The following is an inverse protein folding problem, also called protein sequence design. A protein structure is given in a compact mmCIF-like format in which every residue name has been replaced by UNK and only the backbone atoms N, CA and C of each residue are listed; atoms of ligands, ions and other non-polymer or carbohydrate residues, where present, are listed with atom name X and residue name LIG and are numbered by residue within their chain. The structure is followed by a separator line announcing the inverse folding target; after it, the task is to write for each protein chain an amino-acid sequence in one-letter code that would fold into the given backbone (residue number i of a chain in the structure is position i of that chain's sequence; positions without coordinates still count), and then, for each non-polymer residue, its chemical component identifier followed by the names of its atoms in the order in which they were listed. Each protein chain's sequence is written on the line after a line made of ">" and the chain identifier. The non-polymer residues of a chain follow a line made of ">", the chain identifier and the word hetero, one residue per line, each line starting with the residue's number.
data_IF_439102181305
#
_entry.id   IF_439102181305
#
_cell.length_a   1.000
_cell.length_b   1.000
_cell.length_c   1.000
_cell.angle_alpha   90.00
_cell.angle_beta   90.00
_cell.angle_gamma   90.00
#
_symmetry.space_group_name_H-M   'P 1'
#
loop_
_entity.id
_entity.type
_entity.pdbx_description
1 polymer ?
#
# COMPACT_ATOMS: atom_id res chain seq x y z
N UNK A 1 12.89 -11.18 5.04
CA UNK A 1 14.05 -10.73 5.30
C UNK A 1 14.69 -10.77 6.67
N UNK A 2 14.84 -9.15 7.51
CA UNK A 2 15.34 -9.56 8.51
C UNK A 2 14.84 -10.51 9.54
N UNK A 3 13.64 -11.21 9.41
CA UNK A 3 13.22 -12.16 11.02
C UNK A 3 13.03 -13.38 9.88
N UNK A 4 14.11 -14.37 9.73
CA UNK A 4 13.86 -15.59 9.05
C UNK A 4 15.20 -16.41 9.97
N UNK A 5 14.35 -17.60 9.55
CA UNK A 5 14.74 -18.79 10.60
C UNK A 5 14.65 -20.23 9.55
N UNK A 6 15.45 -20.70 8.29
CA UNK A 6 14.91 -21.80 7.67
C UNK A 6 14.98 -23.06 8.69
N UNK A 7 13.73 -23.81 8.50
CA UNK A 7 13.81 -24.86 8.70
C UNK A 7 14.93 -25.86 8.63
N UNK A 8 15.16 -26.89 10.29
CA UNK A 8 15.86 -27.87 9.45
C UNK A 8 15.84 -28.51 8.17
N UNK A 9 16.49 -29.33 7.45
CA UNK A 9 16.54 -29.55 6.33
C UNK A 9 16.45 -28.34 4.82
N UNK A 10 16.22 -27.03 5.06
CA UNK A 10 15.90 -25.68 4.40
C UNK A 10 17.25 -25.25 4.40
N UNK A 11 17.99 -25.19 3.50
CA UNK A 11 18.59 -23.67 3.19
C UNK A 11 18.09 -22.08 3.20
N UNK A 12 18.76 -20.98 3.22
CA UNK A 12 18.69 -20.17 2.75
C UNK A 12 18.33 -19.53 1.38
N UNK A 13 19.10 -20.39 0.68
CA UNK A 13 18.99 -20.38 -0.61
C UNK A 13 18.28 -21.22 -1.46
N UNK A 14 17.77 -21.92 -0.38
CA UNK A 14 16.36 -22.71 -1.32
C UNK A 14 15.25 -21.81 -0.59
N UNK A 15 15.04 -20.90 0.18
CA UNK A 15 14.04 -20.27 0.21
C UNK A 15 14.08 -19.09 -0.70
N UNK A 16 15.11 -18.68 -1.09
CA UNK A 16 15.47 -17.63 -2.21
C UNK A 16 14.72 -18.18 -3.76
N UNK A 17 15.14 -19.27 -3.84
CA UNK A 17 14.98 -20.17 -5.13
C UNK A 17 13.14 -20.49 -4.96
N UNK A 18 12.54 -20.63 -4.23
CA UNK A 18 11.40 -21.24 -4.10
C UNK A 18 10.71 -19.56 -4.51
N UNK A 19 10.98 -18.89 -3.41
CA UNK A 19 10.33 -17.44 -3.61
C UNK A 19 10.43 -17.03 -5.15
N UNK A 20 11.82 -17.00 -5.57
CA UNK A 20 11.92 -16.68 -7.34
C UNK A 20 10.68 -17.72 -8.30
N UNK A 21 10.69 -18.69 -8.26
CA UNK A 21 10.20 -19.60 -8.61
C UNK A 21 8.65 -19.19 -8.58
N UNK A 22 8.24 -18.54 -7.27
CA UNK A 22 6.54 -18.22 -7.23
C UNK A 22 6.44 -16.57 -7.91
N UNK A 23 7.43 -15.70 -7.64
CA UNK A 23 7.52 -14.47 -8.48
C UNK A 23 7.63 -14.47 -10.24
N UNK A 24 8.28 -15.39 -10.29
CA UNK A 24 8.49 -15.90 -11.88
C UNK A 24 7.41 -16.52 -12.62
N UNK A 25 6.31 -17.15 -11.91
CA UNK A 25 5.00 -17.77 -12.28
C UNK A 25 3.48 -17.08 -11.98
N UNK A 26 4.07 -15.83 -11.72
CA UNK A 26 3.04 -14.78 -10.92
C UNK A 26 1.94 -15.70 -9.93
N UNK A 27 2.50 -15.92 -8.96
CA UNK A 27 1.78 -16.43 -7.58
C UNK A 27 1.24 -15.31 -6.56
N UNK A 28 0.20 -15.44 -5.90
CA UNK A 28 0.13 -13.89 -5.40
C UNK A 28 0.63 -14.11 -4.20
N UNK A 29 0.68 -13.12 -3.71
CA UNK A 29 1.64 -12.71 -1.80
C UNK A 29 0.46 -13.33 -1.18
N UNK A 30 -0.45 -14.26 -1.30
CA UNK A 30 -1.29 -15.40 -0.32
C UNK A 30 -0.80 -16.39 -0.56
N UNK A 31 -0.51 -16.64 -1.57
CA UNK A 31 -0.18 -18.45 -1.77
C UNK A 31 1.48 -18.48 -1.72
N UNK A 32 2.34 -17.08 -1.87
CA UNK A 32 3.82 -16.80 -1.66
C UNK A 32 3.85 -17.10 0.03
N UNK A 33 3.05 -16.19 0.67
CA UNK A 33 3.51 -16.53 2.25
C UNK A 33 2.77 -17.65 2.71
N UNK A 34 2.04 -18.30 2.01
CA UNK A 34 1.63 -19.55 2.76
C UNK A 34 2.97 -20.74 2.10
N UNK A 35 3.88 -20.90 1.09
CA UNK A 35 4.61 -21.66 0.76
C UNK A 35 5.94 -21.02 2.13
N UNK A 36 6.07 -19.64 2.03
CA UNK A 36 6.81 -19.46 2.81
C UNK A 36 7.14 -19.79 4.17
N UNK A 37 6.05 -19.59 4.97
CA UNK A 37 5.12 -19.54 6.35
C UNK A 37 5.62 -21.56 6.80
N UNK A 38 5.41 -22.11 5.89
CA UNK A 38 5.86 -23.92 6.01
C UNK A 38 7.42 -23.94 5.92
N UNK A 39 8.29 -23.04 5.19
CA UNK A 39 9.77 -23.52 5.21
C UNK A 39 10.58 -22.44 6.34
N UNK A 40 9.89 -21.81 7.15
CA UNK A 40 10.27 -21.31 8.37
C UNK A 40 10.29 -21.46 9.11
N UNK A 41 11.39 -21.52 10.73
CA UNK A 41 10.96 -22.30 11.48
C UNK A 41 10.40 -20.87 12.71
N UNK A 42 10.08 -19.53 12.29
CA UNK A 42 9.87 -18.67 13.23
C UNK A 42 8.64 -18.02 12.45
N UNK A 43 8.09 -18.32 11.07
CA UNK A 43 7.05 -17.85 10.50
C UNK A 43 5.25 -18.43 10.53
N UNK A 44 4.46 -17.92 10.84
CA UNK A 44 2.94 -18.95 10.85
C UNK A 44 3.07 -19.38 12.00
N UNK A 45 3.38 -18.62 13.32
CA UNK A 45 3.00 -18.43 14.24
C UNK A 45 4.03 -19.14 15.24
N UNK A 46 4.72 -20.06 14.42
CA UNK A 46 6.19 -20.46 15.25
C UNK A 46 7.48 -20.01 15.93
N UNK A 47 7.49 -18.55 15.50
CA UNK A 47 8.08 -17.94 17.00
C UNK A 47 7.22 -17.56 18.28
N UNK A 48 5.97 -17.76 18.19
CA UNK A 48 4.98 -17.67 19.37
C UNK A 48 5.09 -19.63 20.05
N UNK A 49 5.51 -20.52 19.67
CA UNK A 49 5.43 -21.86 19.96
C UNK A 49 7.08 -21.52 20.67
N UNK A 50 7.49 -21.17 20.06
CA UNK A 50 9.45 -20.76 20.87
C UNK A 50 9.02 -19.89 22.05
N UNK A 51 8.61 -19.72 22.06
CA UNK A 51 8.58 -18.64 23.04
C UNK A 51 7.62 -18.73 24.57
N UNK A 52 6.93 -19.97 24.06
CA UNK A 52 6.22 -20.76 25.09
C UNK A 52 6.79 -21.41 25.90
N UNK A 53 6.57 -21.53 27.35
CA UNK A 53 4.62 -20.48 27.94
C UNK A 53 4.79 -19.19 28.48
N UNK A 54 6.02 -17.97 27.80
CA UNK A 54 5.87 -16.58 27.71
C UNK A 54 5.46 -16.59 27.27
N UNK A 55 4.23 -15.00 27.62
CA UNK A 55 3.24 -14.50 26.67
C UNK A 55 4.15 -13.38 25.94
N UNK A 56 4.02 -12.98 24.51
CA UNK A 56 3.97 -12.21 23.72
C UNK A 56 3.02 -10.94 23.72
N UNK A 57 3.32 -9.53 24.36
CA UNK A 57 2.68 -8.33 23.49
C UNK A 57 3.17 -8.00 22.47
N UNK A 58 2.69 -7.95 20.66
CA UNK A 58 3.30 -7.83 19.96
C UNK A 58 2.22 -6.43 19.72
N UNK A 59 3.20 -5.51 19.32
CA UNK A 59 2.64 -3.66 19.00
C UNK A 59 3.36 -3.66 17.33
N UNK A 60 1.98 -3.65 16.57
CA UNK A 60 2.11 -4.15 15.31
C UNK A 60 2.43 -2.38 14.63
N UNK A 61 3.17 -2.04 13.65
CA UNK A 61 2.77 -1.14 12.90
C UNK A 61 2.14 -1.97 11.54
N UNK A 62 1.39 -0.87 10.71
CA UNK A 62 0.81 -2.25 9.32
C UNK A 62 1.24 -1.26 8.36
N UNK A 63 2.00 -1.97 7.25
CA UNK A 63 2.10 -2.10 6.21
C UNK A 63 1.64 -2.43 5.03
N UNK A 64 0.58 -2.89 5.60
CA UNK A 64 -0.28 -4.59 4.95
C UNK A 64 -1.91 -3.47 4.55
N UNK A 65 -2.48 -3.61 3.47
CA UNK A 65 -4.17 -3.26 3.50
C UNK A 65 -4.86 -3.97 4.15
N UNK A 66 -5.62 -3.75 4.56
CA UNK A 66 -6.70 -4.45 5.45
C UNK A 66 -6.02 -5.15 7.07
N UNK A 67 -4.71 -4.55 7.60
CA UNK A 67 -4.46 -4.59 8.58
C UNK A 67 -4.17 -6.43 9.10
N UNK A 68 -3.97 -7.14 8.20
CA UNK A 68 -3.79 -8.78 7.83
C UNK A 68 -2.65 -9.16 8.51
N UNK A 69 -2.86 -9.46 9.92
CA UNK A 69 -1.91 -9.92 11.08
C UNK A 69 -1.08 -11.29 10.46
N UNK A 70 -1.49 -12.21 9.85
CA UNK A 70 -1.19 -13.39 8.99
C UNK A 70 0.00 -13.09 7.90
N UNK A 71 0.01 -11.71 7.72
CA UNK A 71 0.36 -11.36 6.37
C UNK A 71 1.78 -10.61 6.82
N UNK A 72 1.82 -9.83 7.69
CA UNK A 72 2.40 -8.78 8.15
C UNK A 72 3.61 -9.43 8.93
N UNK A 73 4.68 -9.68 8.17
CA UNK A 73 6.43 -10.39 8.92
C UNK A 73 6.08 -11.73 8.47
N UNK A 74 4.56 -11.86 7.56
CA UNK A 74 4.03 -13.55 7.51
C UNK A 74 3.85 -14.29 8.76
N UNK A 75 3.43 -13.80 9.74
CA UNK A 75 2.63 -13.74 11.22
C UNK A 75 3.20 -14.51 12.06
N UNK A 76 4.30 -14.34 12.65
CA UNK A 76 5.02 -14.75 13.21
C UNK A 76 4.96 -15.26 14.54
N UNK A 77 4.19 -14.22 15.10
CA UNK A 77 3.05 -14.33 16.60
C UNK A 77 1.53 -14.78 15.91
N UNK A 78 0.96 -15.03 14.89
CA UNK A 78 -0.35 -15.41 14.43
C UNK A 78 -0.36 -16.40 14.16
N UNK A 79 -1.81 -17.19 14.53
CA UNK A 79 -1.97 -18.66 14.00
C UNK A 79 -2.13 -18.32 12.14
N UNK A 80 -1.98 -19.55 12.08
CA UNK A 80 -1.98 -19.87 10.37
C UNK A 80 -2.76 -20.94 9.86
N UNK A 81 -3.96 -20.50 9.73
CA UNK A 81 -5.06 -21.49 9.05
C UNK A 81 -4.64 -21.95 7.85
N UNK A 82 -3.84 -21.68 6.93
CA UNK A 82 -3.50 -22.81 5.68
C UNK A 82 -2.53 -23.71 6.13
N UNK A 83 -3.39 -24.65 5.17
CA UNK A 83 -3.32 -26.36 5.32
C UNK A 83 -2.09 -27.14 4.56
N UNK A 84 -1.90 -28.20 4.97
CA UNK A 84 -0.62 -28.54 3.85
C UNK A 84 -1.35 -28.84 2.77
N UNK A 85 -2.73 -29.59 2.29
CA UNK A 85 -3.03 -29.96 1.31
C UNK A 85 -3.21 -28.58 0.41
N UNK A 86 -3.65 -27.69 0.65
CA UNK A 86 -3.36 -26.19 -0.17
C UNK A 86 -1.74 -25.69 -0.40
N UNK A 87 -0.46 -25.84 0.60
CA UNK A 87 0.45 -25.45 -0.28
C UNK A 87 0.88 -26.65 -1.53
N UNK A 88 0.76 -27.57 -1.08
CA UNK A 88 0.86 -28.84 -2.09
C UNK A 88 -0.11 -28.38 -3.55
N UNK A 89 -1.00 -27.74 -3.28
CA UNK A 89 -1.75 -27.16 -4.63
C UNK A 89 -1.21 -26.36 -5.32
N UNK A 90 -0.66 -25.44 -4.12
CA UNK A 90 0.16 -24.56 -4.96
C UNK A 90 1.40 -24.66 -5.72
N UNK A 91 2.34 -26.17 -5.08
CA UNK A 91 3.17 -26.53 -5.87
C UNK A 91 2.71 -27.01 -7.16
N UNK A 92 1.87 -28.09 -7.31
CA UNK A 92 1.22 -28.79 -8.17
C UNK A 92 0.66 -27.45 -9.63
N UNK A 93 0.31 -26.27 -8.74
CA UNK A 93 -0.51 -25.31 -10.02
C UNK A 93 0.90 -24.61 -10.61
N UNK A 94 1.80 -24.53 -10.44
CA UNK A 94 2.82 -23.51 -10.74
C UNK A 94 4.24 -24.54 -11.31
N UNK A 95 3.61 -26.06 -10.57
CA UNK A 95 5.02 -26.73 -11.29
C UNK A 95 6.16 -26.46 -10.66
N UNK A 96 6.00 -25.99 -9.53
CA UNK A 96 7.35 -25.90 -8.55
C UNK A 96 8.44 -26.97 -8.18
N UNK A 97 9.63 -26.40 -8.36
CA UNK A 97 10.60 -27.55 -8.54
C UNK A 97 11.25 -27.13 -7.05
N UNK A 98 10.95 -28.42 -6.33
CA UNK A 98 11.33 -28.52 -5.20
C UNK A 98 11.98 -30.01 -5.00
N UNK A 99 13.35 -29.57 -3.77
CA UNK A 99 14.22 -30.60 -3.48
C UNK A 99 13.17 -31.63 -2.56
N UNK A 100 14.17 -32.98 -2.23
CA UNK A 100 12.80 -33.59 -1.00
C UNK A 100 12.97 -32.96 0.54
N UNK A 101 14.04 -32.46 0.91
CA UNK A 101 13.61 -31.58 1.87
C UNK A 101 12.33 -30.55 1.83
N UNK A 102 12.27 -29.80 1.08
CA UNK A 102 11.61 -28.79 1.06
C UNK A 102 9.94 -29.02 1.00
N UNK A 103 9.98 -30.49 0.47
CA UNK A 103 8.31 -31.37 0.17
C UNK A 103 8.23 -31.87 1.87
N UNK A 104 9.46 -32.13 2.30
CA UNK A 104 8.99 -32.57 3.82
C UNK A 104 8.91 -31.60 4.78
N UNK A 105 9.23 -30.05 4.42
CA UNK A 105 9.10 -29.24 5.22
C UNK A 105 7.52 -28.77 5.03
N UNK A 106 7.14 -28.93 3.77
CA UNK A 106 5.86 -28.15 3.91
C UNK A 106 4.98 -28.97 3.79
N UNK A 107 5.35 -30.67 4.35
CA UNK A 107 3.80 -31.94 4.86
C UNK A 107 3.69 -31.28 6.46
N UNK A 108 3.93 -30.65 7.70
CA UNK A 108 4.36 -30.03 8.79
C UNK A 108 3.48 -28.88 8.87
N UNK A 109 2.41 -29.17 9.71
CA UNK A 109 1.66 -28.34 9.97
C UNK A 109 2.18 -27.05 10.95
N UNK A 110 1.69 -25.81 10.33
CA UNK A 110 1.47 -24.35 11.22
C UNK A 110 0.95 -24.49 12.29
N UNK A 111 1.13 -24.12 13.18
CA UNK A 111 0.03 -23.84 14.40
C UNK A 111 -1.59 -22.84 13.97
N UNK A 112 -2.43 -23.36 14.59
CA UNK A 112 -3.97 -23.14 13.67
C UNK A 112 -4.46 -22.42 15.00
N UNK A 113 -3.88 -22.35 16.25
CA UNK A 113 -4.09 -21.69 17.35
C UNK A 113 -2.92 -21.27 18.37
N UNK A 114 -2.89 -20.62 18.82
CA UNK A 114 -1.96 -19.44 19.96
C UNK A 114 -2.28 -19.55 20.99
N UNK A 115 -2.20 -19.51 22.41
CA UNK A 115 -2.63 -18.96 23.45
C UNK A 115 -2.06 -17.85 24.36
N UNK A 116 -0.73 -18.19 23.71
CA UNK A 116 0.38 -17.03 24.45
C UNK A 116 0.23 -15.37 23.71
N UNK A 117 -0.34 -15.19 22.74
CA UNK A 117 -0.45 -13.80 22.35
C UNK A 117 -1.01 -12.73 22.36
N UNK A 118 -1.08 -11.36 22.81
CA UNK A 118 -1.89 -10.43 22.57
C UNK A 118 -1.72 -9.75 21.44
N UNK A 119 -1.62 -8.94 20.46
CA UNK A 119 -1.34 -8.32 19.59
C UNK A 119 -2.69 -6.74 19.54
N UNK A 120 -1.32 -5.55 19.35
CA UNK A 120 -2.25 -4.50 19.35
C UNK A 120 -1.86 -3.80 17.78
N UNK A 121 -2.65 -3.00 16.89
CA UNK A 121 -2.16 -2.27 16.12
C UNK A 121 -1.83 -0.92 15.90
N UNK A 122 -0.63 -0.45 16.58
CA UNK A 122 -0.70 1.13 17.00
C UNK A 122 -0.77 1.96 16.18
N UNK A 123 -0.49 1.49 14.24
CA UNK A 123 -0.38 2.02 13.46
C UNK A 123 -0.64 1.80 12.67
N UNK A 124 -1.49 2.11 11.28
CA UNK A 124 -2.19 1.58 10.33
C UNK A 124 -2.83 2.45 9.04
N UNK A 125 -3.00 2.28 7.64
CA UNK A 125 -3.43 3.71 6.99
C UNK A 125 -4.89 4.16 7.47
N UNK A 126 -5.63 2.81 8.10
CA UNK A 126 -6.71 3.71 8.77
C UNK A 126 -6.64 4.19 9.93
N UNK A 127 -6.02 4.05 10.94
CA UNK A 127 -5.27 5.52 11.98
C UNK A 127 -4.89 6.36 11.18
N UNK A 128 -4.26 6.65 10.22
CA UNK A 128 -3.50 7.78 9.47
C UNK A 128 -5.14 8.31 9.08
N UNK A 129 -5.78 7.76 8.78
CA UNK A 129 -6.89 8.34 7.59
C UNK A 129 -7.86 9.21 8.80
N UNK A 130 -8.11 8.27 10.15
CA UNK A 130 -9.09 8.89 11.12
C UNK A 130 -8.21 9.81 11.43
N UNK A 131 -6.81 10.30 11.89
CA UNK A 131 -6.27 11.04 12.35
C UNK A 131 -6.24 12.38 11.17
N UNK A 132 -6.38 12.28 10.30
CA UNK A 132 -6.16 13.48 8.99
C UNK A 132 -7.84 13.55 9.50
N UNK A 133 -8.83 12.85 9.32
CA UNK A 133 -10.11 13.47 9.61
C UNK A 133 -10.52 13.72 10.57
N UNK A 134 -9.74 13.38 11.83
CA UNK A 134 -10.43 15.00 12.70
C UNK A 134 -9.59 15.78 12.52
N UNK A 135 -8.48 15.75 12.19
CA UNK A 135 -7.75 17.44 11.57
C UNK A 135 -8.73 17.89 10.92
N UNK A 136 -9.40 17.38 9.86
CA UNK A 136 -10.02 17.74 8.90
C UNK A 136 -11.58 18.55 9.68
N UNK A 137 -12.19 18.00 10.64
CA UNK A 137 -12.97 18.59 11.45
C UNK A 137 -12.86 19.31 11.99
N UNK A 138 -11.58 19.29 13.14
CA UNK A 138 -11.34 20.82 13.26
C UNK A 138 -10.90 21.68 13.22
N UNK A 139 -10.36 21.99 11.77
CA UNK A 139 -10.90 23.08 10.82
C UNK A 139 -11.95 23.19 10.47
N UNK A 140 -13.26 22.45 10.48
CA UNK A 140 -14.13 23.15 9.92
C UNK A 140 -15.14 22.70 8.75
N UNK A 141 -14.29 21.72 8.48
CA UNK A 141 -14.38 20.60 7.26
C UNK A 141 -15.17 19.61 7.67
N UNK A 142 -16.66 19.38 6.65
CA UNK A 142 -17.33 18.00 6.78
C UNK A 142 -16.20 17.30 6.35
N UNK A 143 -15.94 15.70 7.00
CA UNK A 143 -15.36 14.54 6.46
C UNK A 143 -16.02 13.91 5.51
N UNK A 144 -15.60 12.98 5.12
CA UNK A 144 -16.24 11.77 4.61
C UNK A 144 -14.92 10.85 3.87
N UNK A 145 -14.84 9.87 5.13
CA UNK A 145 -14.05 8.64 4.51
C UNK A 145 -14.34 7.68 3.30
N UNK A 146 -13.62 7.60 2.53
CA UNK A 146 -14.38 6.69 1.10
C UNK A 146 -13.86 5.34 1.57
N UNK A 147 -12.57 4.99 2.16
CA UNK A 147 -12.34 3.96 2.00
C UNK A 147 -10.73 4.14 3.02
N UNK A 148 -9.73 2.89 2.94
CA UNK A 148 -9.47 2.63 3.64
C UNK A 148 -8.07 1.10 2.98
N UNK A 149 -9.06 1.22 1.95
CA UNK A 149 -8.33 -0.53 1.25
C UNK A 149 -8.13 0.40 -0.64
N UNK A 150 -7.89 1.41 -0.76
CA UNK A 150 -7.79 1.84 -2.46
C UNK A 150 -6.60 1.24 -3.23
N UNK A 151 -6.87 0.24 -4.22
CA UNK A 151 -5.54 -0.53 -4.24
C UNK A 151 -6.14 -0.55 -5.76
N UNK A 152 -6.28 0.34 -6.83
CA UNK A 152 -6.69 0.62 -8.10
C UNK A 152 -5.35 1.15 -8.65
N UNK A 153 -5.58 1.03 -9.90
CA UNK A 153 -4.36 2.46 -10.72
C UNK A 153 -4.46 3.83 -10.36
N UNK A 154 -3.36 3.95 -9.84
CA UNK A 154 -3.06 5.49 -9.40
C UNK A 154 -3.40 6.17 -10.29
N UNK A 155 -3.62 6.44 -11.81
CA UNK A 155 -4.16 7.74 -12.35
C UNK A 155 -5.54 7.73 -12.24
N UNK A 156 -5.93 6.48 -12.39
CA UNK A 156 -7.91 5.89 -12.74
C UNK A 156 -8.23 6.63 -11.10
N UNK A 157 -7.82 6.41 -9.86
CA UNK A 157 -7.98 7.02 -8.38
C UNK A 157 -7.82 8.63 -8.46
N UNK A 158 -7.42 9.02 -9.39
CA UNK A 158 -6.96 10.58 -9.76
C UNK A 158 -7.91 11.36 -10.52
N UNK A 159 -8.34 10.55 -11.42
CA UNK A 159 -9.46 10.98 -12.47
C UNK A 159 -10.67 10.84 -11.24
N UNK A 160 -11.26 9.56 -11.04
CA UNK A 160 -11.90 9.54 -10.13
C UNK A 160 -12.45 10.48 -8.73
N UNK A 161 -11.12 10.95 -8.08
CA UNK A 161 -11.20 12.13 -7.39
C UNK A 161 -11.59 13.53 -8.34
N UNK A 162 -11.00 13.49 -9.09
CA UNK A 162 -11.98 14.99 -9.63
C UNK A 162 -13.36 14.81 -10.16
N UNK A 163 -13.52 13.80 -10.57
CA UNK A 163 -15.36 13.60 -10.73
C UNK A 163 -15.53 13.72 -9.86
N UNK A 164 -15.54 12.89 -8.40
CA UNK A 164 -15.98 13.35 -6.97
C UNK A 164 -15.89 15.12 -6.78
N UNK A 165 -15.02 15.50 -6.77
CA UNK A 165 -15.14 17.59 -6.87
C UNK A 165 -15.92 18.40 -7.98
N UNK A 166 -15.81 17.28 -9.31
CA UNK A 166 -16.67 18.11 -10.17
C UNK A 166 -18.73 18.09 -9.60
N UNK A 167 -18.54 16.77 -9.06
CA UNK A 167 -19.87 16.34 -8.69
C UNK A 167 -20.17 17.68 -7.34
N UNK A 168 -19.22 17.63 -6.34
CA UNK A 168 -19.33 18.42 -5.10
C UNK A 168 -19.19 20.03 -5.76
N UNK A 169 -18.65 20.32 -6.23
CA UNK A 169 -18.76 21.88 -6.85
C UNK A 169 -20.06 22.01 -7.98
N UNK A 170 -20.47 20.92 -8.59
CA UNK A 170 -21.86 21.38 -8.98
C UNK A 170 -23.29 21.21 -7.86
N UNK A 171 -22.99 20.31 -7.54
CA UNK A 171 -24.53 19.74 -6.58
C UNK A 171 -24.49 19.73 -4.61
N UNK A 172 -23.46 19.85 -4.37
CA UNK A 172 -23.36 19.56 -3.43
C UNK A 172 -22.75 18.21 -2.57
N UNK A 173 -22.91 17.35 -3.84
CA UNK A 173 -22.63 16.14 -3.14
C UNK A 173 -21.86 15.17 -3.13
N UNK A 174 -21.09 14.18 -2.96
CA UNK A 174 -22.11 13.80 -1.80
C UNK A 174 -21.76 14.30 -0.39
N UNK A 175 -20.59 15.44 -0.30
CA UNK A 175 -20.57 16.47 1.19
C UNK A 175 -20.40 17.58 0.48
N UNK A 176 -21.49 18.77 0.75
CA UNK A 176 -21.43 19.65 0.80
C UNK A 176 -20.46 20.94 1.40
N UNK A 177 -20.08 21.44 0.72
CA UNK A 177 -18.64 22.45 0.75
C UNK A 177 -18.83 23.14 1.98
N UNK A 178 -18.00 23.24 3.17
CA UNK A 178 -16.69 23.35 3.07
C UNK A 178 -16.70 21.64 3.60
N UNK A 179 -15.99 20.57 2.60
CA UNK A 179 -15.73 19.27 2.93
C UNK A 179 -14.34 19.27 2.62
N UNK A 180 -14.30 17.34 3.04
CA UNK A 180 -12.82 16.71 2.87
C UNK A 180 -13.08 15.37 2.56
N UNK A 181 -12.88 14.96 1.62
CA UNK A 181 -13.02 13.59 0.94
C UNK A 181 -11.41 12.60 1.21
N UNK A 182 -11.83 11.79 2.48
CA UNK A 182 -10.74 10.86 2.42
C UNK A 182 -10.46 9.94 1.63
N UNK A 183 -9.15 9.35 1.50
CA UNK A 183 -8.86 7.99 1.05
C UNK A 183 -7.86 7.10 1.42
N UNK A 184 -7.75 6.22 1.99
CA UNK A 184 -6.57 5.66 2.62
C UNK A 184 -6.08 4.30 1.46
N UNK A 185 -5.15 4.02 1.21
CA UNK A 185 -5.02 2.79 0.45
C UNK A 185 -3.10 2.75 0.18
N UNK A 186 -2.94 1.74 -0.80
CA UNK A 186 -1.68 1.46 -1.84
C UNK A 186 -2.12 1.29 -3.32
N UNK A 187 -1.76 2.16 -4.08
CA UNK A 187 -2.60 2.10 -5.45
C UNK A 187 -1.24 1.58 -5.90
N UNK A 188 -1.48 1.17 -7.21
CA UNK A 188 -0.09 0.72 -8.22
C UNK A 188 -0.33 1.59 -9.50
N UNK A 189 0.99 1.62 -10.42
CA UNK A 189 1.38 1.72 -11.17
C UNK A 189 1.79 0.97 -12.79
N UNK A 190 1.16 0.55 -13.46
CA UNK A 190 1.73 0.23 -14.91
C UNK A 190 2.70 0.51 -15.83
N UNK A 191 3.89 0.65 -15.43
CA UNK A 191 4.77 1.55 -15.85
C UNK A 191 4.83 1.03 -17.51
N UNK A 192 4.56 2.42 -18.16
CA UNK A 192 4.66 2.41 -19.75
C UNK A 192 5.63 2.97 -20.52
N UNK A 193 6.19 4.30 -19.77
CA UNK A 193 6.84 4.95 -20.28
C UNK A 193 8.25 4.54 -19.49
N UNK A 194 9.35 5.71 -19.50
CA UNK A 194 10.68 5.66 -18.71
C UNK A 194 11.02 6.66 -17.85
N UNK A 195 9.97 7.94 -18.06
CA UNK A 195 9.70 8.73 -16.54
C UNK A 195 9.86 8.41 -15.56
N UNK A 196 10.33 9.77 -14.14
CA UNK A 196 10.33 9.57 -13.36
C UNK A 196 9.19 10.07 -12.71
N UNK A 197 8.84 9.02 -11.23
CA UNK A 197 7.14 9.22 -10.62
C UNK A 197 7.22 8.65 -9.91
N UNK A 198 6.27 8.25 -9.05
CA UNK A 198 5.15 7.54 -8.03
C UNK A 198 4.21 7.72 -8.14
N UNK A 199 3.11 6.65 -7.33
CA UNK A 199 1.79 6.38 -7.30
C UNK A 199 0.96 7.73 -6.82
N UNK A 200 1.72 8.20 -5.46
CA UNK A 200 0.86 9.32 -5.25
C UNK A 200 1.03 10.79 -6.26
N UNK A 201 2.34 10.88 -6.90
CA UNK A 201 2.41 11.84 -7.87
C UNK A 201 1.25 11.43 -9.00
N UNK A 202 1.16 10.59 -9.30
CA UNK A 202 0.49 9.88 -10.60
C UNK A 202 -1.10 10.43 -10.44
N UNK A 203 -1.55 9.92 -8.98
CA UNK A 203 -3.07 10.73 -8.37
C UNK A 203 -2.79 11.89 -8.59
N UNK A 204 -2.21 12.64 -8.20
CA UNK A 204 -2.03 14.34 -7.86
C UNK A 204 -2.45 14.68 -9.64
N UNK A 205 -1.18 14.12 -10.29
CA UNK A 205 -1.50 15.23 -11.99
C UNK A 205 -2.38 14.11 -12.78
N UNK A 206 -2.78 13.25 -12.52
CA UNK A 206 -4.31 12.47 -13.13
C UNK A 206 -5.87 13.29 -12.79
N UNK A 207 -5.22 13.66 -11.20
CA UNK A 207 -6.99 14.67 -10.59
C UNK A 207 -6.87 16.07 -11.57
N UNK A 208 -5.48 16.62 -11.68
CA UNK A 208 -5.46 17.95 -12.14
C UNK A 208 -5.86 17.85 -13.41
N UNK A 209 -6.42 17.39 -13.93
CA UNK A 209 -6.96 17.64 -15.29
C UNK A 209 -8.45 17.57 -15.20
N UNK A 210 -9.01 16.77 -14.05
CA UNK A 210 -10.29 16.96 -14.24
C UNK A 210 -10.95 18.42 -13.21
N UNK A 211 -9.80 18.50 -12.22
CA UNK A 211 -9.67 19.54 -11.61
C UNK A 211 -9.87 20.91 -12.08
N UNK A 212 -9.34 21.18 -13.67
CA UNK A 212 -9.26 22.11 -14.15
C UNK A 212 -10.11 23.14 -13.87
N UNK A 213 -9.96 24.59 -13.44
CA UNK A 213 -10.95 25.52 -13.23
C UNK A 213 -11.58 25.39 -12.46
N UNK A 214 -11.83 24.39 -11.55
CA UNK A 214 -12.32 24.53 -9.81
C UNK A 214 -11.61 25.26 -9.03
N UNK A 215 -12.47 26.55 -8.64
CA UNK A 215 -12.10 27.41 -7.36
C UNK A 215 -12.04 26.49 -5.89
N UNK A 216 -11.45 26.87 -5.61
CA UNK A 216 -11.22 26.62 -3.77
C UNK A 216 -11.53 25.02 -3.95
N UNK A 217 -11.17 24.14 -4.58
CA UNK A 217 -10.20 22.46 -4.40
C UNK A 217 -9.18 22.46 -5.03
N UNK A 218 -8.61 21.33 -3.68
CA UNK A 218 -6.85 21.17 -3.63
C UNK A 218 -7.30 19.61 -3.71
N UNK A 219 -6.24 18.68 -4.41
CA UNK A 219 -5.98 16.93 -4.39
C UNK A 219 -4.61 17.50 -3.12
N UNK A 220 -4.55 16.30 -2.27
CA UNK A 220 -2.78 15.95 -1.91
C UNK A 220 -3.12 14.44 -2.06
N UNK A 221 -2.12 13.91 -2.27
CA UNK A 221 -1.48 12.31 -2.18
C UNK A 221 -0.37 12.42 -1.72
N UNK A 222 -0.07 11.46 -0.81
CA UNK A 222 1.27 11.54 -0.49
C UNK A 222 1.69 10.15 0.23
N UNK A 223 2.51 9.09 0.16
CA UNK A 223 3.19 8.10 0.70
C UNK A 223 3.60 8.53 2.16
N UNK A 224 2.80 7.60 3.51
CA UNK A 224 3.50 8.05 4.80
C UNK A 224 4.72 7.99 5.28
N UNK A 225 5.33 7.09 4.61
CA UNK A 225 6.88 7.16 4.50
C UNK A 225 7.80 8.43 3.74
N UNK A 226 7.08 9.09 3.42
CA UNK A 226 7.96 10.46 2.70
C UNK A 226 8.67 10.22 1.83
N UNK A 227 8.47 9.14 0.87
CA UNK A 227 8.73 8.60 -0.44
C UNK A 227 7.68 8.20 -1.14
N UNK A 228 8.08 8.67 -2.89
CA UNK A 228 6.76 8.41 -3.88
C UNK A 228 7.46 7.62 -4.79
N UNK A 229 7.50 6.58 -5.38
CA UNK A 229 8.37 5.56 -5.97
C UNK A 229 9.76 6.29 -6.01
N UNK A 230 10.94 5.74 -7.12
CA UNK A 230 11.97 6.31 -7.31
C UNK A 230 12.63 7.90 -6.94
N UNK A 231 11.90 8.60 -5.99
CA UNK A 231 11.20 9.81 -5.76
C UNK A 231 12.47 10.15 -4.15
N UNK A 232 12.26 11.91 -4.41
CA UNK A 232 12.38 12.01 -2.70
C UNK A 232 11.11 12.84 -2.11
N UNK A 233 10.39 12.72 -3.25
CA UNK A 233 8.99 13.45 -3.18
C UNK A 233 8.50 12.19 -2.13
N UNK A 234 7.29 13.43 -1.19
CA UNK A 234 6.49 12.27 -0.42
C UNK A 234 4.88 12.03 -1.89
N UNK A 235 4.55 12.69 -2.78
CA UNK A 235 3.32 13.24 -3.23
C UNK A 235 3.11 14.06 -4.04
N UNK A 236 2.03 14.90 -4.10
CA UNK A 236 1.58 15.79 -5.27
C UNK A 236 0.46 16.61 -4.50
N UNK A 237 0.64 17.95 -4.54
CA UNK A 237 -0.85 18.89 -4.38
C UNK A 237 -0.94 19.45 -5.21
N UNK A 238 -1.96 19.04 -5.71
CA UNK A 238 -2.70 19.87 -7.12
C UNK A 238 -4.18 20.63 -6.72
N UNK A 239 -4.15 21.81 -7.64
CA UNK A 239 -5.22 22.40 -7.96
C UNK A 239 -6.14 22.73 -8.99
N UNK A 240 -7.21 23.41 -9.21
CA UNK A 240 -7.51 24.11 -10.67
C UNK A 240 -6.75 24.73 -11.40
N UNK A 241 -5.64 25.10 -11.22
CA UNK A 241 -4.77 26.01 -11.71
C UNK A 241 -3.46 24.85 -12.43
N UNK A 242 -3.26 24.12 -11.82
CA UNK A 242 -2.25 23.35 -12.11
C UNK A 242 -1.67 22.94 -13.45
N UNK A 243 -2.69 22.68 -14.26
CA UNK A 243 -3.11 22.35 -15.47
C UNK A 243 -2.43 23.66 -16.29
N UNK A 244 -3.46 24.79 -16.12
CA UNK A 244 -2.79 25.80 -17.31
C UNK A 244 -1.46 25.99 -16.36
N UNK A 245 -0.70 26.18 -15.33
CA UNK A 245 0.35 26.64 -15.07
C UNK A 245 1.45 25.43 -16.00
N UNK A 246 1.36 24.19 -16.21
CA UNK A 246 1.96 22.98 -16.90
C UNK A 246 1.68 23.49 -18.39
N UNK A 247 0.47 23.96 -18.64
CA UNK A 247 0.47 24.13 -20.14
C UNK A 247 1.41 25.44 -20.75
N UNK A 248 1.34 26.76 -19.53
CA UNK A 248 1.85 27.50 -19.59
C UNK A 248 3.65 27.49 -19.45
N UNK A 249 3.75 26.18 -19.01
CA UNK A 249 5.52 25.55 -19.47
C UNK A 249 5.72 24.83 -20.53
N UNK A 250 4.94 25.06 -21.46
CA UNK A 250 4.85 23.92 -22.56
C UNK A 250 4.73 22.38 -22.41
N UNK A 251 4.58 21.73 -21.10
CA UNK A 251 3.95 20.75 -20.55
C UNK A 251 2.78 20.00 -20.66
N UNK A 252 2.18 19.21 -21.52
CA UNK A 252 1.00 18.58 -21.27
C UNK A 252 1.01 17.66 -20.39
N UNK A 253 -0.10 17.51 -19.40
CA UNK A 253 -0.49 16.59 -18.59
C UNK A 253 -0.36 15.21 -18.76
N UNK A 254 -1.25 15.05 -19.80
CA UNK A 254 -1.51 13.73 -20.40
C UNK A 254 -0.39 12.97 -21.15
N UNK A 255 0.65 13.70 -22.00
CA UNK A 255 1.84 12.82 -22.59
C UNK A 255 2.54 12.97 -21.24
N UNK A 256 3.01 13.14 -20.18
CA UNK A 256 3.20 13.60 -18.96
C UNK A 256 2.99 11.93 -18.58
N UNK A 257 1.38 11.72 -17.87
CA UNK A 257 0.93 10.36 -17.20
C UNK A 257 1.42 9.56 -18.22
N UNK A 258 1.38 9.72 -19.82
CA UNK A 258 1.57 8.39 -20.69
C UNK A 258 3.20 8.10 -20.42
N UNK A 259 3.83 8.93 -19.86
CA UNK A 259 5.32 8.36 -19.89
C UNK A 259 5.61 8.04 -18.33
N UNK A 260 4.92 7.73 -17.34
CA UNK A 260 5.23 7.84 -16.15
C UNK A 260 6.09 9.13 -15.88
N UNK A 261 5.75 10.30 -16.00
CA UNK A 261 6.78 10.78 -15.43
C UNK A 261 6.33 12.49 -14.61
N UNK A 262 5.26 11.88 -13.47
CA UNK A 262 4.75 13.05 -12.97
C UNK A 262 5.55 13.35 -11.91
N UNK A 263 6.94 12.83 -11.87
CA UNK A 263 7.70 14.03 -10.98
C UNK A 263 8.44 14.91 -11.32
N UNK A 264 8.61 15.26 -12.84
CA UNK A 264 9.17 16.33 -13.57
C UNK A 264 8.10 17.37 -13.59
N UNK A 265 6.93 17.00 -13.76
CA UNK A 265 5.42 17.29 -14.29
C UNK A 265 5.30 18.26 -12.98
N UNK A 266 5.28 17.44 -11.80
CA UNK A 266 4.58 18.05 -10.60
C UNK A 266 5.97 18.99 -10.42
N UNK A 267 7.19 18.87 -10.30
CA UNK A 267 8.63 19.77 -10.10
C UNK A 267 8.24 21.07 -10.69
N UNK A 268 7.83 21.08 -12.13
CA UNK A 268 7.90 22.15 -12.87
C UNK A 268 6.84 23.21 -12.56
N UNK A 269 6.00 22.88 -11.84
CA UNK A 269 4.76 23.58 -11.13
C UNK A 269 5.13 23.39 -9.72
N UNK A 270 5.90 23.41 -9.30
CA UNK A 270 5.95 23.83 -7.57
C UNK A 270 4.94 22.92 -7.03
N UNK A 271 4.47 21.81 -7.40
CA UNK A 271 3.38 20.87 -7.17
C UNK A 271 3.84 19.45 -6.26
N UNK A 272 5.19 19.09 -6.15
CA UNK A 272 5.71 18.40 -5.41
C UNK A 272 5.14 18.37 -3.90
N UNK A 273 5.18 17.48 -3.20
CA UNK A 273 5.10 17.70 -1.60
C UNK A 273 6.41 16.88 -1.37
N UNK A 274 6.94 17.62 -0.47
CA UNK A 274 8.78 17.18 0.10
C UNK A 274 8.77 17.08 1.22
N UNK A 275 7.94 15.82 2.39
CA UNK A 275 8.38 15.92 3.80
C UNK A 275 9.93 15.82 4.26
N UNK A 276 10.31 14.73 3.50
CA UNK A 276 12.19 13.99 3.83
C UNK A 276 11.60 13.01 4.08
N UNK A 277 12.33 11.44 4.79
CA UNK A 277 11.90 10.31 5.50
C UNK A 277 10.85 10.56 6.73
N UNK A 278 10.03 9.87 6.67
CA UNK A 278 9.63 10.63 8.09
C UNK A 278 9.81 9.22 9.39
N UNK A 279 10.16 8.13 9.09
CA UNK A 279 10.58 7.05 9.57
C UNK A 279 9.52 6.15 9.89
N UNK A 280 8.69 6.12 9.16
CA UNK A 280 7.05 5.40 9.09
C UNK A 280 6.55 4.59 8.08
N UNK A 281 5.92 3.72 7.74
CA UNK A 281 4.90 3.36 6.50
C UNK A 281 4.00 2.67 6.74
N UNK A 282 2.31 3.25 6.73
CA UNK A 282 1.31 2.86 6.82
C UNK A 282 0.49 3.07 5.52
N UNK A 283 1.24 2.84 4.54
CA UNK A 283 1.00 3.17 3.02
C UNK A 283 0.49 4.71 2.55
N UNK A 284 -0.49 4.68 1.89
CA UNK A 284 -0.87 6.24 1.70
C UNK A 284 -1.92 6.82 2.28
N UNK A 285 -2.29 8.53 1.99
CA UNK A 285 -2.94 9.01 2.25
C UNK A 285 -3.56 9.90 1.01
N UNK A 286 -4.77 10.17 0.66
CA UNK A 286 -5.65 11.02 -0.50
C UNK A 286 -6.38 11.71 0.38
N UNK A 287 -6.61 13.31 0.14
CA UNK A 287 -7.26 13.98 0.63
C UNK A 287 -7.88 14.86 -0.28
N UNK A 288 -9.14 15.19 -0.72
CA UNK A 288 -9.41 16.33 -1.41
C UNK A 288 -10.71 17.19 -0.78
N UNK A 289 -10.21 18.51 -0.58
CA UNK A 289 -10.46 19.65 -0.22
C UNK A 289 -11.70 20.60 -1.60
N UNK A 290 -12.72 20.46 -0.65
CA UNK A 290 -13.19 21.82 -1.38
C UNK A 290 -13.84 22.62 -0.41
N UNK A 291 -13.64 24.14 -0.17
CA UNK A 291 -13.94 25.25 0.33
C UNK A 291 -15.10 25.59 -0.06
#
# INVERSE_FOLDING_TARGET
>A
ALFERPRDGVTLEDLVSVTDQLLACGADIVEINMIRKRLSSVKGGRFAQLVAPAHIFAVVLSDVLGDRLDSIASGPAHPDGSTIQEALRIVDKYGLKLRPGLLEALEEETPKELDNVSTVIAGSVTSLCAAAEKTAAELGYKTLLLTTTLSCEAREAGSFMASIAQQIRETGQPAAPPCAILLGGETIVHLKGKGKGGRNQEIALAASVGLKGLKDTVLLSIGSDGTDGPTDAAGGLVDGKTVDNLKGLGLDPEAVLAENDSYNGLDACGCLVITGPTGTNVNDLTVLLCR
#
